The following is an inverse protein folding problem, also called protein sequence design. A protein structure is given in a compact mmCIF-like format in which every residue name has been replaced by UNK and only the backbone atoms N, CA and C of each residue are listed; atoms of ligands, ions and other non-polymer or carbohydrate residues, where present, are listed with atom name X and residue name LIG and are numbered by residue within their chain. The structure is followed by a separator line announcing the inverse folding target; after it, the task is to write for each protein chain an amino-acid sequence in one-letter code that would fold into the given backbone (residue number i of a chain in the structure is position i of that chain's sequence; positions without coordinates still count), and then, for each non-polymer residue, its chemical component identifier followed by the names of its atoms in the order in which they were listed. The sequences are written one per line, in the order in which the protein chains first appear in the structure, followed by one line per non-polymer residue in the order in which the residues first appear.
data_IF_355515027459
#
_entry.id   IF_355515027459
#
_cell.length_a   1.000
_cell.length_b   1.000
_cell.length_c   1.000
_cell.angle_alpha   90.00
_cell.angle_beta   90.00
_cell.angle_gamma   90.00
#
_symmetry.space_group_name_H-M   'P 1'
#
loop_
_entity.id
_entity.type
_entity.pdbx_description
1 polymer ?
#
# COMPACT_ATOMS: atom_id res chain seq x y z
N UNK A 1 -0.30 -17.49 16.01
CA UNK A 1 0.66 -17.58 15.39
C UNK A 1 0.78 -18.09 14.35
N UNK A 2 0.66 -17.88 13.23
CA UNK A 2 1.36 -18.63 11.67
C UNK A 2 1.18 -19.75 11.50
N UNK A 3 1.41 -20.52 11.06
CA UNK A 3 2.41 -21.77 10.56
C UNK A 3 2.82 -21.33 9.62
N UNK A 4 4.30 -20.64 9.53
CA UNK A 4 5.50 -20.75 8.73
C UNK A 4 5.80 -21.82 7.76
N UNK A 5 5.60 -23.23 7.49
CA UNK A 5 5.61 -24.06 7.35
C UNK A 5 4.77 -24.65 6.04
N UNK A 6 3.56 -23.80 5.60
CA UNK A 6 2.60 -23.71 4.61
C UNK A 6 3.09 -22.94 3.26
N UNK A 7 3.61 -23.20 2.10
CA UNK A 7 3.38 -22.47 1.05
C UNK A 7 2.47 -21.95 0.78
N UNK A 8 2.14 -20.95 0.66
CA UNK A 8 0.74 -20.41 0.32
C UNK A 8 0.19 -20.92 -0.77
N UNK A 9 -0.96 -22.03 -1.01
CA UNK A 9 -1.59 -22.65 -2.01
C UNK A 9 -1.77 -21.73 -3.08
N UNK A 10 -1.65 -21.87 -4.20
CA UNK A 10 -2.27 -20.48 -5.28
C UNK A 10 -3.58 -20.44 -5.40
N UNK A 11 -4.28 -20.38 -4.36
CA UNK A 11 -6.01 -19.87 -4.47
C UNK A 11 -5.72 -19.37 -4.12
N UNK A 12 -6.65 -18.31 -4.60
CA UNK A 12 -7.13 -16.98 -4.48
C UNK A 12 -7.39 -16.46 -2.45
N UNK A 13 -6.47 -15.61 -1.95
CA UNK A 13 -6.80 -15.58 -0.36
C UNK A 13 -8.03 -14.52 -0.25
N UNK A 14 -8.93 -14.77 0.48
CA UNK A 14 -9.75 -13.45 1.12
C UNK A 14 -9.33 -12.77 2.54
N UNK A 15 -9.09 -11.79 2.75
CA UNK A 15 -8.86 -11.31 3.97
C UNK A 15 -8.67 -9.55 3.95
N UNK A 16 -8.26 -9.15 4.77
CA UNK A 16 -7.79 -7.60 5.30
C UNK A 16 -6.24 -7.31 5.25
N UNK A 17 -6.05 -6.15 4.77
CA UNK A 17 -4.58 -5.66 5.16
C UNK A 17 -4.57 -4.58 6.61
N UNK A 18 -3.94 -5.30 7.41
CA UNK A 18 -3.40 -4.90 9.03
C UNK A 18 -2.38 -3.99 8.64
N UNK A 19 -2.34 -3.03 9.74
CA UNK A 19 -1.32 -2.17 9.57
C UNK A 19 -0.27 -2.26 11.01
N UNK A 20 0.32 -2.88 10.86
CA UNK A 20 1.44 -2.61 12.10
C UNK A 20 2.13 -1.63 12.03
N UNK A 21 1.96 -0.88 13.12
CA UNK A 21 2.81 -0.04 13.85
C UNK A 21 2.75 0.04 15.99
N UNK A 22 3.89 1.00 16.16
CA UNK A 22 4.12 1.48 17.46
C UNK A 22 3.16 2.52 18.19
N UNK A 23 2.55 3.17 16.83
CA UNK A 23 2.00 4.20 17.25
C UNK A 23 0.15 4.06 17.08
N UNK A 24 -0.42 3.82 18.07
CA UNK A 24 -1.98 3.34 18.04
C UNK A 24 -2.54 4.72 17.45
N UNK A 25 -1.89 6.12 17.07
CA UNK A 25 -2.85 6.89 16.20
C UNK A 25 -2.82 6.40 14.94
N UNK A 26 -1.83 5.82 14.24
CA UNK A 26 -1.88 5.13 12.69
C UNK A 26 -2.76 4.11 12.47
N UNK A 27 -3.79 3.49 13.17
CA UNK A 27 -4.83 2.64 12.71
C UNK A 27 -4.36 1.48 12.46
N UNK A 28 -5.49 0.46 12.65
CA UNK A 28 -4.86 -1.42 12.91
C UNK A 28 -5.57 -1.34 11.54
N UNK A 29 -6.38 -0.79 10.37
CA UNK A 29 -6.41 -1.70 9.10
C UNK A 29 -6.83 -0.27 7.94
N UNK A 30 -5.98 -1.05 6.92
CA UNK A 30 -6.80 -0.32 5.71
C UNK A 30 -7.91 -0.38 5.35
N UNK A 31 -8.82 0.86 5.37
CA UNK A 31 -10.50 1.77 5.37
C UNK A 31 -10.96 1.25 3.85
N UNK A 32 -11.92 0.98 3.74
CA UNK A 32 -12.39 0.90 2.51
C UNK A 32 -12.76 2.63 1.79
N UNK A 33 -12.70 3.17 3.09
CA UNK A 33 -13.37 4.70 2.45
C UNK A 33 -12.09 5.52 2.00
N UNK A 34 -11.76 6.26 1.07
CA UNK A 34 -10.70 7.18 0.85
C UNK A 34 -11.38 8.54 1.44
N UNK A 35 -9.34 8.94 1.69
CA UNK A 35 -9.24 10.35 1.74
C UNK A 35 -9.42 11.42 0.80
N UNK A 36 -9.30 12.69 1.05
CA UNK A 36 -9.03 13.57 0.30
C UNK A 36 -7.73 12.90 -1.11
N UNK A 37 -8.55 13.37 -2.53
CA UNK A 37 -7.46 12.50 -3.29
C UNK A 37 -7.35 11.28 -3.58
N UNK A 38 -8.01 10.64 -3.17
CA UNK A 38 -8.87 9.33 -2.87
C UNK A 38 -7.14 8.50 -2.29
N UNK A 39 -6.62 8.79 -1.61
CA UNK A 39 -5.72 7.97 -1.09
C UNK A 39 -6.44 6.85 -0.07
N UNK A 40 -6.18 6.14 0.06
CA UNK A 40 -6.56 5.19 0.95
C UNK A 40 -5.80 6.02 2.50
N UNK A 41 -6.89 5.54 3.59
CA UNK A 41 -6.58 5.82 5.08
C UNK A 41 -6.42 4.44 5.98
N UNK A 42 -6.08 4.76 7.05
CA UNK A 42 -5.94 3.73 7.58
C UNK A 42 -7.58 3.74 8.58
N UNK A 43 -8.18 2.19 9.19
CA UNK A 43 -9.06 2.53 10.49
C UNK A 43 -8.98 2.06 11.60
N UNK A 44 -9.45 2.13 12.58
CA UNK A 44 -9.56 1.12 14.04
C UNK A 44 -10.70 -0.19 14.14
N UNK A 45 -11.54 0.23 13.36
CA UNK A 45 -13.06 -0.23 13.09
C UNK A 45 -12.62 -1.47 11.80
N UNK A 46 -13.06 -2.65 12.32
CA UNK A 46 -12.72 -4.38 11.91
C UNK A 46 -13.69 -4.27 10.28
N UNK A 47 -14.85 -3.44 10.62
CA UNK A 47 -16.03 -3.33 9.53
C UNK A 47 -16.10 -2.63 8.45
N UNK A 48 -15.11 -1.41 9.15
CA UNK A 48 -14.41 -0.19 7.78
C UNK A 48 -13.42 -0.17 7.21
N UNK A 49 -12.70 -2.00 7.77
CA UNK A 49 -11.57 -2.24 6.73
C UNK A 49 -11.78 -3.45 5.56
N UNK A 50 -11.42 -2.01 4.62
CA UNK A 50 -11.11 -3.07 3.20
C UNK A 50 -10.82 -4.38 2.71
N UNK A 51 -11.97 -5.05 2.72
CA UNK A 51 -11.68 -6.35 2.78
C UNK A 51 -11.40 -6.67 1.19
N UNK A 52 -10.04 -7.49 1.26
CA UNK A 52 -9.13 -7.66 -0.52
C UNK A 52 -9.48 -9.21 -0.21
N UNK A 53 -9.11 -8.92 -1.85
CA UNK A 53 -8.68 -10.73 -2.82
C UNK A 53 -6.82 -10.67 -3.17
N UNK A 54 -6.49 -11.52 -2.62
CA UNK A 54 -5.15 -11.67 -3.41
C UNK A 54 -4.91 -12.36 -4.17
N UNK A 55 -4.78 -12.83 -5.43
CA UNK A 55 -4.17 -13.53 -6.57
C UNK A 55 -3.21 -13.40 -6.60
N UNK A 56 -2.89 -14.62 -6.78
CA UNK A 56 -1.42 -15.21 -6.78
C UNK A 56 -0.56 -14.74 -8.33
N UNK A 57 0.10 -13.95 -8.77
CA UNK A 57 1.01 -13.97 -9.98
C UNK A 57 2.06 -14.97 -9.91
N UNK A 58 3.00 -15.00 -11.03
CA UNK A 58 4.25 -16.03 -11.17
C UNK A 58 5.26 -15.62 -9.97
N UNK A 59 5.29 -14.18 -9.34
CA UNK A 59 6.42 -13.75 -7.91
C UNK A 59 5.90 -13.12 -7.67
N UNK A 60 4.29 -12.70 -7.27
CA UNK A 60 3.73 -11.23 -7.64
C UNK A 60 2.44 -11.43 -6.75
N UNK A 61 2.09 -10.20 -6.37
CA UNK A 61 0.56 -10.59 -6.31
C UNK A 61 -0.72 -9.11 -6.73
N UNK A 62 -2.08 -9.43 -6.92
CA UNK A 62 -2.68 -8.46 -7.48
C UNK A 62 -3.97 -8.03 -5.83
N UNK A 63 -4.12 -7.54 -5.69
CA UNK A 63 -4.86 -6.82 -4.31
C UNK A 63 -5.94 -6.24 -5.32
N UNK A 64 -7.31 -6.85 -4.88
CA UNK A 64 -8.73 -6.45 -5.45
C UNK A 64 -9.31 -6.04 -4.09
N UNK A 65 -9.75 -4.84 -4.18
CA UNK A 65 -10.88 -4.68 -2.85
C UNK A 65 -12.49 -4.96 -3.18
N UNK A 66 -12.80 -5.82 -2.47
CA UNK A 66 -13.90 -6.72 -2.30
C UNK A 66 -15.43 -5.28 -2.00
N UNK A 67 -14.88 -4.21 -0.61
CA UNK A 67 -16.22 -3.50 -0.85
C UNK A 67 -15.41 -2.06 -0.90
N UNK A 68 -14.80 -1.89 -1.83
CA UNK A 68 -14.47 -0.69 -2.07
C UNK A 68 -15.50 0.45 -2.78
N UNK A 69 -15.23 1.43 -2.01
CA UNK A 69 -16.23 2.71 -2.09
C UNK A 69 -16.23 3.74 -3.72
N UNK A 70 -15.37 2.65 -3.80
CA UNK A 70 -14.65 3.79 -5.52
C UNK A 70 -14.93 2.93 -6.60
N UNK A 71 -16.32 3.03 -6.87
CA UNK A 71 -16.60 2.97 -8.17
C UNK A 71 -15.62 2.67 -9.68
N UNK A 72 -15.93 1.39 -10.16
CA UNK A 72 -14.89 1.09 -11.11
C UNK A 72 -13.73 1.06 -11.24
N UNK A 73 -13.59 1.26 -9.99
CA UNK A 73 -11.58 1.01 -9.54
C UNK A 73 -11.65 0.00 -8.56
N UNK A 74 -11.82 -1.24 -8.55
CA UNK A 74 -11.81 -2.43 -8.04
C UNK A 74 -10.06 -2.55 -7.24
N UNK A 75 -9.46 -2.38 -8.15
CA UNK A 75 -7.71 -2.69 -7.84
C UNK A 75 -7.15 -1.72 -6.42
N UNK A 76 -6.02 -2.62 -5.30
CA UNK A 76 -5.51 -1.41 -4.84
C UNK A 76 -4.23 -1.28 -5.20
N UNK A 77 -3.89 0.15 -5.67
CA UNK A 77 -2.10 0.10 -6.08
C UNK A 77 -1.48 1.68 -5.51
N UNK A 78 -0.88 1.96 -6.13
CA UNK A 78 0.63 3.29 -5.65
C UNK A 78 -0.16 4.43 -6.63
N UNK A 79 -0.10 5.78 -6.12
CA UNK A 79 0.08 7.09 -6.85
C UNK A 79 1.49 7.76 -6.38
N UNK A 80 2.02 8.41 -7.41
CA UNK A 80 3.30 8.74 -7.37
C UNK A 80 3.13 10.66 -6.83
N UNK A 81 3.85 11.07 -6.22
CA UNK A 81 3.85 12.62 -6.06
C UNK A 81 4.01 13.44 -6.91
N UNK A 82 4.46 12.72 -8.34
CA UNK A 82 5.69 13.37 -9.10
C UNK A 82 5.21 12.66 -10.07
N UNK A 83 4.97 13.48 -12.02
CA UNK A 83 4.99 12.94 -13.32
C UNK A 83 6.37 12.02 -13.46
N UNK A 84 7.37 12.26 -12.60
CA UNK A 84 8.96 12.32 -13.11
C UNK A 84 9.36 10.82 -12.06
N UNK A 85 8.23 10.56 -11.29
CA UNK A 85 8.68 9.17 -10.66
C UNK A 85 9.96 8.91 -10.07
N UNK A 86 10.98 9.82 -9.58
CA UNK A 86 12.00 9.55 -9.43
C UNK A 86 11.79 9.04 -7.59
N UNK A 87 12.42 7.56 -7.49
CA UNK A 87 12.48 7.04 -5.95
C UNK A 87 13.87 7.10 -6.45
N UNK A 88 14.30 6.50 -4.93
CA UNK A 88 15.66 6.36 -5.19
C UNK A 88 16.29 6.65 -3.53
N UNK A 89 17.29 6.41 -3.60
CA UNK A 89 18.46 6.32 -1.76
C UNK A 89 18.16 8.03 -1.67
N UNK A 90 18.42 8.77 -2.54
CA UNK A 90 18.20 10.22 -1.60
C UNK A 90 16.71 10.90 -2.21
N UNK A 91 15.70 10.45 -2.26
CA UNK A 91 14.76 11.04 -2.98
C UNK A 91 13.70 11.07 -1.92
N UNK A 92 13.03 12.76 -1.80
CA UNK A 92 12.38 13.03 -1.08
C UNK A 92 10.13 12.04 -1.65
N UNK A 93 10.70 11.94 -2.69
CA UNK A 93 9.48 11.71 -3.40
C UNK A 93 8.63 10.31 -2.65
N UNK A 94 7.29 10.25 -2.86
CA UNK A 94 6.14 9.36 -2.37
C UNK A 94 5.39 8.64 -3.11
N UNK A 95 4.27 7.77 -2.99
CA UNK A 95 3.27 7.17 -3.83
C UNK A 95 2.36 6.78 -2.39
N UNK A 96 1.15 7.88 -3.18
CA UNK A 96 0.18 7.41 -2.03
C UNK A 96 -0.60 5.65 -2.02
N UNK A 97 -1.19 5.18 -1.37
CA UNK A 97 -1.88 3.89 -1.46
C UNK A 97 -2.98 4.05 -2.28
N UNK A 98 -3.66 3.74 -3.19
CA UNK A 98 -5.42 4.72 -3.56
C UNK A 98 -5.59 3.57 -4.53
N UNK A 99 -7.30 3.35 -4.95
CA UNK A 99 -7.46 2.37 -6.06
C UNK A 99 -7.04 2.56 -7.09
N UNK A 100 -7.46 1.88 -7.78
CA UNK A 100 -7.07 1.53 -9.59
C UNK A 100 -7.88 1.17 -10.34
N UNK A 101 -8.45 1.42 -11.80
CA UNK A 101 -8.86 0.91 -12.57
C UNK A 101 -8.44 -0.72 -13.34
N UNK A 102 -7.16 -0.68 -12.88
CA UNK A 102 -6.56 -1.70 -13.39
C UNK A 102 -6.00 -2.41 -12.41
N UNK A 103 -5.17 -3.97 -12.82
CA UNK A 103 -4.33 -5.03 -11.56
C UNK A 103 -3.03 -3.81 -11.33
N UNK A 104 -2.32 -3.91 -10.60
CA UNK A 104 -1.05 -2.85 -10.10
C UNK A 104 0.24 -3.46 -11.60
N UNK A 105 0.05 -4.90 -11.91
CA UNK A 105 0.92 -5.00 -13.03
C UNK A 105 0.78 -4.69 -14.14
N UNK A 106 -0.16 -3.42 -14.04
CA UNK A 106 -0.43 -2.70 -15.98
C UNK A 106 -0.58 -0.97 -15.07
N UNK A 107 0.21 -0.05 -15.99
CA UNK A 107 -0.06 1.33 -15.46
C UNK A 107 -1.54 1.55 -15.44
N UNK A 108 -1.95 2.29 -14.45
CA UNK A 108 -3.46 2.49 -13.98
C UNK A 108 -4.11 3.83 -15.37
N UNK A 109 -4.82 3.25 -15.85
CA UNK A 109 -5.52 4.29 -17.01
C UNK A 109 -5.92 5.45 -16.75
N UNK A 110 -6.24 4.81 -14.99
CA UNK A 110 -6.99 6.49 -14.45
C UNK A 110 -6.34 6.56 -12.83
N UNK A 111 -5.55 7.52 -12.36
CA UNK A 111 -5.43 7.67 -11.08
C UNK A 111 -6.15 8.53 -10.64
N UNK A 112 -6.68 9.19 -9.54
CA UNK A 112 -7.79 9.74 -8.78
C UNK A 112 -7.13 11.25 -9.73
N UNK A 113 -8.55 12.17 -10.05
CA UNK A 113 -8.30 13.13 -10.39
C UNK A 113 -7.42 14.32 -10.06
N UNK A 114 -6.47 14.00 -8.89
CA UNK A 114 -5.43 15.21 -8.38
C UNK A 114 -4.29 14.19 -8.60
N UNK A 115 -4.01 13.35 -8.85
CA UNK A 115 -2.57 12.58 -9.05
C UNK A 115 -1.49 13.21 -10.53
N UNK A 116 -0.66 12.50 -10.18
CA UNK A 116 0.17 13.78 -11.92
C UNK A 116 0.88 12.27 -12.13
N UNK A 117 0.47 11.26 -12.12
CA UNK A 117 0.61 9.79 -12.75
C UNK A 117 0.55 8.49 -12.33
N UNK A 118 -0.46 7.62 -12.97
CA UNK A 118 -0.28 6.42 -12.84
C UNK A 118 0.73 5.74 -12.89
N UNK A 119 1.06 5.11 -11.45
CA UNK A 119 2.90 3.80 -11.54
C UNK A 119 2.09 2.47 -11.43
N UNK A 120 3.27 1.85 -12.39
CA UNK A 120 3.12 0.39 -11.82
C UNK A 120 4.04 0.14 -10.87
N UNK A 121 3.34 -0.94 -10.38
CA UNK A 121 3.87 -1.28 -8.96
C UNK A 121 3.81 -2.97 -9.02
N UNK A 122 4.70 -3.74 -8.21
CA UNK A 122 4.46 -5.10 -7.74
C UNK A 122 4.47 -4.94 -6.59
N UNK A 123 3.35 -6.10 -6.30
CA UNK A 123 3.13 -6.45 -4.69
C UNK A 123 3.55 -7.57 -4.71
N UNK A 124 4.50 -7.68 -3.38
CA UNK A 124 5.22 -8.92 -2.79
C UNK A 124 4.04 -9.51 -1.64
N UNK A 125 4.15 -10.46 -1.68
CA UNK A 125 3.28 -11.20 -0.34
C UNK A 125 4.54 -12.22 -0.02
N UNK A 126 5.05 -11.43 1.27
CA UNK A 126 6.29 -12.51 2.01
C UNK A 126 5.31 -13.51 2.97
N UNK A 127 6.13 -14.92 2.85
CA UNK A 127 5.51 -15.87 3.92
C UNK A 127 4.93 -15.74 5.18
N UNK A 128 5.23 -14.42 5.91
CA UNK A 128 5.23 -13.75 6.82
C UNK A 128 3.68 -13.05 6.73
N UNK A 129 3.22 -13.25 5.77
CA UNK A 129 2.26 -12.18 5.35
C UNK A 129 2.41 -10.55 4.70
N UNK A 130 3.43 -10.53 5.24
CA UNK A 130 4.26 -9.03 4.51
C UNK A 130 3.57 -8.74 3.33
N UNK A 131 3.01 -7.72 2.80
CA UNK A 131 2.67 -7.03 1.39
C UNK A 131 4.03 -5.95 1.39
N UNK A 132 4.86 -5.94 0.59
CA UNK A 132 5.66 -5.13 0.06
C UNK A 132 5.71 -4.65 -1.61
N UNK A 133 6.35 -3.80 -1.56
CA UNK A 133 6.23 -3.58 -3.14
C UNK A 133 7.94 -2.44 -3.21
N UNK A 134 8.31 -2.79 -4.74
CA UNK A 134 9.44 -2.67 -5.36
C UNK A 134 9.39 -1.40 -6.52
N UNK A 135 9.76 0.14 -5.97
CA UNK A 135 10.33 0.55 -7.49
C UNK A 135 11.36 0.40 -8.21
N UNK A 136 11.34 -0.41 -9.43
CA UNK A 136 12.38 -0.40 -10.69
C UNK A 136 12.73 0.48 -10.75
N UNK A 137 13.94 1.42 -10.66
CA UNK A 137 14.77 2.24 -12.00
C UNK A 137 15.30 1.26 -13.14
N UNK A 138 14.61 1.66 -14.43
CA UNK A 138 14.93 0.51 -15.80
C UNK A 138 15.83 1.29 -15.62
N UNK A 139 16.36 2.38 -15.72
CA UNK A 139 17.66 3.41 -16.37
C UNK A 139 19.13 2.77 -15.40
N UNK A 140 18.87 2.71 -14.47
CA UNK A 140 20.08 2.42 -13.55
C UNK A 140 20.10 0.97 -13.48
N UNK A 141 18.96 0.33 -13.85
CA UNK A 141 18.77 -1.30 -13.33
C UNK A 141 19.20 -1.46 -11.64
N UNK A 142 18.25 -0.69 -10.98
CA UNK A 142 17.65 -0.68 -9.24
C UNK A 142 16.66 -0.89 -9.35
N UNK A 143 16.19 -1.82 -8.09
CA UNK A 143 15.36 -1.93 -7.10
C UNK A 143 14.98 -1.34 -5.90
N UNK A 144 13.99 -0.30 -5.71
CA UNK A 144 14.25 0.17 -4.35
C UNK A 144 13.08 -0.22 -3.71
N UNK A 145 13.13 -0.96 -2.55
CA UNK A 145 12.14 -1.10 -1.68
C UNK A 145 11.43 -0.21 -0.91
N UNK A 146 9.78 0.00 -1.33
CA UNK A 146 9.01 1.02 -0.64
C UNK A 146 9.07 0.57 1.18
N UNK A 147 9.31 1.71 1.87
CA UNK A 147 8.92 1.85 3.48
C UNK A 147 7.20 2.04 3.19
N UNK A 148 6.27 1.67 4.16
CA UNK A 148 5.52 1.93 4.18
C UNK A 148 5.41 2.99 5.56
N UNK A 149 5.01 4.37 5.61
CA UNK A 149 4.51 5.19 6.42
C UNK A 149 3.03 5.62 6.58
N UNK A 150 2.31 6.31 7.66
CA UNK A 150 1.27 6.35 7.73
C UNK A 150 1.17 8.29 8.07
N UNK A 151 0.71 8.93 7.78
CA UNK A 151 0.76 10.47 8.17
C UNK A 151 -0.90 10.37 9.06
N UNK A 152 -0.59 10.80 10.36
CA UNK A 152 -1.13 10.67 11.64
C UNK A 152 -2.52 11.43 11.64
N UNK A 153 -2.46 12.31 11.39
CA UNK A 153 -3.39 13.44 11.46
C UNK A 153 -4.68 13.05 9.92
N UNK A 154 -4.41 12.83 8.60
CA UNK A 154 -5.18 12.30 8.06
C UNK A 154 -5.45 10.61 7.75
N UNK A 155 -4.52 9.88 8.30
CA UNK A 155 -4.22 8.65 8.48
C UNK A 155 -4.04 8.06 6.97
N UNK A 156 -3.53 8.73 6.63
CA UNK A 156 -2.93 8.63 4.79
C UNK A 156 -1.86 7.52 4.97
N UNK A 157 -1.95 6.83 3.76
CA UNK A 157 -1.01 6.00 4.22
C UNK A 157 0.27 6.08 2.75
N UNK A 158 1.47 5.83 2.79
CA UNK A 158 3.06 6.50 1.67
C UNK A 158 3.76 5.38 1.83
N UNK A 159 4.00 4.50 0.36
CA UNK A 159 5.26 4.05 0.33
C UNK A 159 6.38 5.20 -0.05
N UNK A 160 7.79 5.31 0.25
CA UNK A 160 8.77 6.06 0.24
C UNK A 160 10.11 5.09 0.47
N UNK A 161 11.03 5.56 -0.75
CA UNK A 161 12.26 4.72 -0.63
C UNK A 161 13.20 5.42 0.17
N UNK A 162 13.00 6.65 0.83
CA UNK A 162 13.82 7.19 1.72
C UNK A 162 13.21 7.77 3.09
N UNK A 163 12.67 7.01 4.22
CA UNK A 163 11.61 7.85 4.71
C UNK A 163 12.71 8.77 5.47
N UNK A 164 13.84 9.29 5.82
CA UNK A 164 14.33 10.06 6.75
C UNK A 164 14.51 11.53 5.59
N UNK A 165 14.15 11.46 4.12
CA UNK A 165 14.57 12.49 3.56
C UNK A 165 13.06 12.69 2.61
N UNK A 166 11.86 12.08 2.75
CA UNK A 166 10.58 12.74 2.79
C UNK A 166 10.30 12.83 3.74
N UNK A 167 10.51 12.93 5.34
CA UNK A 167 10.24 13.13 6.96
C UNK A 167 10.71 14.87 6.61
N UNK A 168 12.18 14.98 6.72
CA UNK A 168 12.79 15.99 6.19
C UNK A 168 12.06 17.35 5.29
N UNK A 169 12.18 16.68 4.08
CA UNK A 169 11.37 17.17 2.82
C UNK A 169 9.44 18.42 3.78
N UNK A 170 9.18 16.80 4.13
CA UNK A 170 7.68 17.47 4.07
C UNK A 170 6.97 17.89 5.93
N UNK A 171 7.86 17.35 6.85
CA UNK A 171 7.57 17.62 8.08
C UNK A 171 8.57 18.13 8.88
N UNK A 172 9.29 18.63 8.44
CA UNK A 172 10.44 19.42 8.47
C UNK A 172 11.61 18.47 9.71
N UNK A 173 11.47 17.51 9.95
CA UNK A 173 12.29 16.19 10.81
C UNK A 173 11.07 16.26 11.44
N UNK A 174 10.44 16.61 12.00
CA UNK A 174 8.82 16.23 12.91
C UNK A 174 8.43 14.94 12.48
N UNK A 175 9.31 13.69 13.14
CA UNK A 175 8.89 12.76 12.83
C UNK A 175 7.35 12.44 13.90
N UNK A 176 6.58 13.43 14.59
CA UNK A 176 5.15 13.22 15.46
C UNK A 176 4.26 12.87 14.28
N UNK A 177 4.82 13.37 12.77
CA UNK A 177 3.22 13.80 11.99
C UNK A 177 3.11 12.29 11.16
N UNK A 178 4.31 11.60 11.25
CA UNK A 178 3.68 10.30 10.38
C UNK A 178 4.59 9.35 11.47
N UNK A 179 3.84 7.55 10.81
CA UNK A 179 4.63 6.97 11.77
C UNK A 179 4.96 5.91 10.69
N UNK A 180 6.21 4.94 11.01
CA UNK A 180 6.50 3.98 10.07
C UNK A 180 5.38 2.98 10.32
N UNK A 181 5.28 2.22 9.69
CA UNK A 181 4.40 0.76 9.50
C UNK A 181 4.82 -0.37 8.81
N UNK A 182 3.98 -1.49 9.20
CA UNK A 182 3.97 -2.67 8.05
C UNK A 182 2.93 -2.63 7.53
N UNK A 183 2.58 -3.29 6.51
CA UNK A 183 1.35 -3.84 5.77
C UNK A 183 1.79 -5.21 5.94
N UNK A 184 0.40 -5.74 6.84
CA UNK A 184 0.13 -7.34 6.42
C UNK A 184 -1.23 -7.62 6.31
N UNK A 185 -0.99 -8.70 5.33
CA UNK A 185 -2.33 -9.73 4.97
C UNK A 185 -2.65 -10.38 5.87
N UNK A 186 -3.95 -10.32 6.69
CA UNK A 186 -4.73 -11.02 7.70
C UNK A 186 -5.73 -11.57 7.06
N UNK A 187 -6.18 -12.93 6.46
CA UNK A 187 -6.63 -13.74 5.89
C UNK A 187 -7.89 -13.76 6.62
N UNK A 188 -9.07 -13.77 6.47
CA UNK A 188 -10.66 -13.89 6.80
C UNK A 188 -10.37 -15.43 7.04
N UNK A 189 -10.85 -15.99 8.79
CA UNK A 189 -11.20 -17.07 8.82
C UNK A 189 -11.79 -17.95 8.81
N UNK A 190 -11.82 -19.19 8.28
CA UNK A 190 -12.56 -20.11 7.60
C UNK A 190 -13.76 -20.16 8.71
N UNK A 191 -14.40 -19.65 8.20
CA UNK A 191 -16.23 -19.85 9.21
C UNK A 191 -16.44 -21.42 9.19
N UNK A 192 -15.98 -21.77 10.86
CA UNK A 192 -16.16 -23.41 10.65
C UNK A 192 -17.51 -23.71 10.37
#
# INVERSE_FOLDING_TARGET
MFNSTNNWSRTALTGRIKVISSNLGAGQYICRSVGARNNLKTCDDYDDALRVRIAPGEETVILEGLNANASGMPWVGLAASSADKEFGKNSSEWAALTFTTLPSVYPPLKTADNTSGGVSWTWYLGWDGSLRSVWNDEANSVGYNLSWSVELKTKRVYGVSNRKAYVARYYNNNGNTETPVRLVFEPDMPTK
#
